data_IF_922135907063
#
_entry.id   IF_922135907063
#
_cell.length_a   1.000
_cell.length_b   1.000
_cell.length_c   1.000
_cell.angle_alpha   90.00
_cell.angle_beta   90.00
_cell.angle_gamma   90.00
#
_symmetry.space_group_name_H-M   'P 1'
#
loop_
_entity.id
_entity.type
_entity.pdbx_description
1 polymer ?
#
# COMPACT_ATOMS: atom_id res chain seq x y z
N UNK A 1 10.04 -5.71 -23.84
CA UNK A 1 9.39 -5.11 -23.07
C UNK A 1 8.28 -5.79 -22.25
N UNK A 2 8.92 -6.72 -20.78
CA UNK A 2 8.70 -7.86 -20.26
C UNK A 2 7.75 -7.72 -18.98
N UNK A 3 6.94 -7.38 -19.25
CA UNK A 3 6.18 -8.36 -17.63
C UNK A 3 6.44 -7.51 -16.56
N UNK A 4 6.11 -6.30 -15.39
CA UNK A 4 5.64 -6.74 -14.40
C UNK A 4 4.16 -5.67 -14.16
N UNK A 5 3.46 -6.66 -14.29
CA UNK A 5 2.27 -6.66 -13.72
C UNK A 5 2.09 -6.79 -12.19
N UNK A 6 2.99 -5.46 -11.49
CA UNK A 6 3.32 -5.50 -10.48
C UNK A 6 2.47 -5.64 -9.61
N UNK A 7 2.14 -6.85 -8.66
CA UNK A 7 1.72 -7.03 -7.53
C UNK A 7 1.00 -6.13 -6.41
N UNK A 8 2.21 -4.95 -6.22
CA UNK A 8 1.35 -3.63 -5.75
C UNK A 8 0.06 -3.33 -6.21
N UNK A 9 -0.67 -3.34 -7.69
CA UNK A 9 -2.07 -2.81 -8.14
C UNK A 9 -3.14 -4.14 -7.51
N UNK A 10 -2.62 -5.02 -7.43
CA UNK A 10 -3.42 -6.13 -6.94
C UNK A 10 -3.82 -6.69 -5.60
N UNK A 11 -4.87 -5.74 -5.20
CA UNK A 11 -5.46 -5.76 -3.29
C UNK A 11 -5.23 -7.62 -3.22
N UNK A 12 -5.85 -8.17 -3.99
CA UNK A 12 -5.71 -9.85 -3.74
C UNK A 12 -4.56 -10.53 -3.66
N UNK A 13 -2.88 -10.09 -4.15
CA UNK A 13 -1.37 -10.53 -4.00
C UNK A 13 -0.91 -9.39 -3.18
N UNK A 14 -1.11 -8.68 -1.82
CA UNK A 14 -0.75 -7.87 -1.44
C UNK A 14 -0.87 -9.15 -0.11
N UNK A 15 0.30 -8.72 0.12
CA UNK A 15 0.68 -9.40 1.98
C UNK A 15 -0.13 -9.07 3.08
N UNK A 16 -0.18 -9.48 3.89
CA UNK A 16 -0.72 -9.51 5.03
C UNK A 16 -0.50 -7.68 5.87
N UNK A 17 0.41 -7.06 6.08
CA UNK A 17 1.31 -5.96 6.01
C UNK A 17 0.66 -4.81 5.56
N UNK A 18 0.89 -4.99 3.51
CA UNK A 18 0.43 -4.05 2.84
C UNK A 18 -1.27 -3.97 2.70
N UNK A 19 -2.08 -5.16 3.15
CA UNK A 19 -3.27 -5.10 3.37
C UNK A 19 -3.96 -4.26 4.47
N UNK A 20 -3.35 -4.73 5.44
CA UNK A 20 -3.43 -4.11 7.06
C UNK A 20 -3.11 -2.71 6.78
N UNK A 21 -2.45 -2.01 6.00
CA UNK A 21 -1.88 -0.46 6.13
C UNK A 21 -2.81 0.32 4.32
N UNK A 22 -3.52 -0.74 3.97
CA UNK A 22 -4.59 -0.37 3.02
C UNK A 22 -5.57 -0.37 3.40
N UNK A 23 -5.86 -1.35 4.11
CA UNK A 23 -7.47 -1.30 5.16
C UNK A 23 -7.39 -0.07 6.05
N UNK A 24 -6.31 0.30 6.92
CA UNK A 24 -6.39 1.64 7.81
C UNK A 24 -6.66 2.84 6.99
N UNK A 25 -5.61 3.04 5.54
CA UNK A 25 -6.24 4.50 4.94
C UNK A 25 -7.71 4.10 4.01
N UNK A 26 -7.95 2.93 3.86
CA UNK A 26 -10.04 2.89 3.67
C UNK A 26 -10.89 3.25 4.84
N UNK A 27 -10.27 3.69 6.39
CA UNK A 27 -11.11 3.39 7.35
C UNK A 27 -11.15 4.71 7.43
N UNK A 28 -9.42 5.54 7.43
CA UNK A 28 -9.67 6.82 7.37
C UNK A 28 -10.39 7.67 6.72
N UNK A 29 -10.52 7.10 5.29
CA UNK A 29 -11.08 8.01 4.00
C UNK A 29 -12.50 8.26 4.30
N UNK A 30 -13.50 7.13 5.05
CA UNK A 30 -14.42 7.11 5.51
C UNK A 30 -15.49 8.11 6.46
N UNK A 31 -13.95 8.68 6.95
CA UNK A 31 -14.33 9.55 8.33
C UNK A 31 -15.26 10.97 7.52
N UNK A 32 -14.42 12.14 7.19
CA UNK A 32 -14.75 13.50 7.08
C UNK A 32 -13.84 13.95 6.10
N UNK A 33 -14.31 15.22 5.28
CA UNK A 33 -13.52 15.60 4.31
C UNK A 33 -12.83 16.53 5.17
N UNK A 34 -11.20 16.23 5.67
CA UNK A 34 -10.77 16.82 6.36
C UNK A 34 -8.88 17.23 6.00
N UNK A 35 -8.28 18.05 6.21
CA UNK A 35 -6.96 17.85 5.58
C UNK A 35 -6.08 17.00 5.99
N UNK A 36 -6.16 17.26 7.71
CA UNK A 36 -5.56 15.98 8.29
C UNK A 36 -5.66 14.81 8.21
N UNK A 37 -6.81 14.25 7.73
CA UNK A 37 -7.19 13.00 7.55
C UNK A 37 -6.64 12.46 5.97
N UNK A 38 -6.49 13.31 4.88
CA UNK A 38 -5.88 13.08 3.64
C UNK A 38 -4.67 13.50 3.77
N UNK A 39 -3.89 14.15 4.51
CA UNK A 39 -2.25 14.13 5.25
C UNK A 39 -1.91 12.58 5.93
N UNK A 40 -3.06 12.16 6.69
CA UNK A 40 -3.38 10.65 7.52
C UNK A 40 -2.85 9.76 6.35
N UNK A 41 -3.80 9.69 5.40
CA UNK A 41 -4.12 8.79 4.21
C UNK A 41 -2.49 9.00 3.34
N UNK A 42 -2.07 9.87 3.09
CA UNK A 42 -0.91 10.01 2.04
C UNK A 42 0.16 9.79 2.98
N UNK A 43 0.28 9.67 4.48
CA UNK A 43 1.29 8.81 4.94
C UNK A 43 1.14 7.70 5.19
N UNK A 44 0.14 7.12 5.01
CA UNK A 44 -0.14 5.57 5.13
C UNK A 44 0.66 5.07 3.84
N UNK A 45 -0.06 5.66 3.07
CA UNK A 45 0.45 5.38 1.46
C UNK A 45 1.97 4.93 1.21
N UNK A 46 2.48 6.02 1.56
CA UNK A 46 4.22 6.25 2.12
C UNK A 46 4.61 4.64 2.71
N UNK A 47 3.56 4.32 3.56
CA UNK A 47 4.31 2.92 4.44
C UNK A 47 4.01 2.01 3.59
N UNK A 48 3.02 1.69 3.17
CA UNK A 48 2.61 1.18 2.33
C UNK A 48 3.45 0.76 1.06
N UNK A 49 4.03 1.84 0.36
CA UNK A 49 4.82 1.56 -0.46
C UNK A 49 6.69 0.85 -0.35
N UNK A 50 7.09 1.81 1.30
CA UNK A 50 8.25 1.01 1.74
C UNK A 50 8.12 -0.56 1.59
N UNK A 51 7.06 -0.96 2.23
CA UNK A 51 6.48 -2.41 2.63
C UNK A 51 6.42 -3.16 1.36
N UNK A 52 5.64 -2.62 0.34
CA UNK A 52 6.01 -3.21 -1.11
C UNK A 52 7.08 -3.06 -1.56
N UNK A 53 7.87 -2.06 -1.48
CA UNK A 53 9.30 -2.15 -2.09
C UNK A 53 10.29 -3.62 -1.41
N UNK A 54 9.85 -3.34 0.01
CA UNK A 54 11.02 -4.91 0.67
C UNK A 54 10.32 -6.00 0.75
N UNK A 55 9.03 -6.21 0.41
CA UNK A 55 8.45 -7.39 -0.51
C UNK A 55 9.06 -7.68 -1.98
N UNK A 56 9.20 -6.72 -2.90
CA UNK A 56 9.60 -7.27 -3.83
C UNK A 56 10.86 -7.13 -4.44
N UNK A 57 11.79 -6.58 -3.17
CA UNK A 57 12.87 -7.17 -3.29
C UNK A 57 13.36 -8.15 -2.64
N UNK A 58 12.91 -8.62 -1.78
CA UNK A 58 12.62 -10.27 -1.10
C UNK A 58 12.00 -11.04 -2.66
N UNK A 59 11.65 -10.92 -3.51
CA UNK A 59 11.06 -11.58 -4.57
C UNK A 59 11.96 -11.53 -5.90
N UNK A 60 12.77 -10.50 -6.20
CA UNK A 60 13.54 -10.55 -7.04
C UNK A 60 14.97 -11.10 -6.70
N UNK A 61 14.88 -11.72 -5.32
CA UNK A 61 16.08 -12.27 -5.12
C UNK A 61 16.41 -13.80 -4.77
N UNK A 62 14.88 -14.27 -5.25
CA UNK A 62 14.73 -15.70 -5.39
C UNK A 62 14.57 -16.16 -6.77
#
# INVERSE_FOLDING_TARGET
MGKTSTRRIRLDLLTPAEKSIYDAMQVVEKMAADERLTEAVCLLEQAQNKVADYVDEQLSMK
#
